data_IF_279963931841
#
_entry.id   IF_279963931841
#
_cell.length_a   1.000
_cell.length_b   1.000
_cell.length_c   1.000
_cell.angle_alpha   90.00
_cell.angle_beta   90.00
_cell.angle_gamma   90.00
#
_symmetry.space_group_name_H-M   'P 1'
#
loop_
_entity.id
_entity.type
_entity.pdbx_description
1 polymer ?
#
# COMPACT_ATOMS: atom_id res chain seq x y z
N UNK A 1 8.86 -3.68 31.43
CA UNK A 1 8.23 -4.92 30.17
C UNK A 1 9.46 -4.65 29.57
N UNK A 2 10.60 -4.98 29.20
CA UNK A 2 11.00 -5.09 27.70
C UNK A 2 11.54 -6.39 27.21
N UNK A 3 10.10 -6.92 26.98
CA UNK A 3 9.30 -8.65 27.48
C UNK A 3 9.80 -9.10 25.62
N UNK A 4 11.08 -9.36 25.49
CA UNK A 4 11.60 -10.44 24.68
C UNK A 4 10.94 -10.26 23.00
N UNK A 5 11.02 -8.66 22.38
CA UNK A 5 11.26 -8.91 20.85
C UNK A 5 12.13 -9.40 20.20
N UNK A 6 13.00 -9.98 20.72
CA UNK A 6 13.98 -10.83 19.89
C UNK A 6 13.45 -12.14 19.68
N UNK A 7 12.40 -12.64 21.31
CA UNK A 7 11.92 -13.78 20.93
C UNK A 7 10.70 -14.28 20.25
N UNK A 8 10.39 -12.87 19.93
CA UNK A 8 9.06 -12.64 18.64
C UNK A 8 9.98 -12.65 17.16
N UNK A 9 10.92 -11.81 17.23
CA UNK A 9 11.71 -11.63 16.07
C UNK A 9 11.96 -13.25 15.10
N UNK A 10 12.67 -13.89 16.49
CA UNK A 10 13.04 -15.97 16.03
C UNK A 10 11.81 -16.53 15.69
N UNK A 11 10.54 -16.17 16.29
CA UNK A 11 9.30 -16.91 16.22
C UNK A 11 8.87 -16.60 14.93
N UNK A 12 8.61 -15.21 14.45
CA UNK A 12 8.13 -14.84 12.95
C UNK A 12 9.41 -15.93 12.21
N UNK A 13 10.55 -15.06 12.17
CA UNK A 13 11.73 -16.02 11.27
C UNK A 13 11.42 -17.57 11.26
N UNK A 14 10.90 -18.66 12.17
CA UNK A 14 10.76 -20.20 12.41
C UNK A 14 9.44 -20.05 11.00
N UNK A 15 8.62 -19.39 11.62
CA UNK A 15 7.16 -19.64 11.02
C UNK A 15 7.39 -19.02 9.20
N UNK A 16 8.77 -17.93 9.11
CA UNK A 16 8.71 -17.38 7.78
C UNK A 16 9.18 -18.66 6.81
N UNK A 17 10.61 -19.16 7.53
CA UNK A 17 11.16 -20.09 7.02
C UNK A 17 10.64 -21.26 6.78
N UNK A 18 9.46 -21.91 7.76
CA UNK A 18 8.70 -23.06 7.43
C UNK A 18 7.87 -22.85 5.98
N UNK A 19 7.58 -21.66 6.01
CA UNK A 19 6.18 -21.39 4.71
C UNK A 19 7.35 -21.24 3.57
N UNK A 20 8.09 -20.81 3.58
CA UNK A 20 9.49 -20.74 2.83
C UNK A 20 9.78 -22.03 2.04
N UNK A 21 9.96 -22.84 3.39
CA UNK A 21 10.39 -24.52 2.79
C UNK A 21 9.18 -25.26 1.73
N UNK A 22 7.85 -24.81 2.53
CA UNK A 22 6.48 -25.05 1.88
C UNK A 22 6.94 -24.54 0.75
N UNK A 23 7.23 -23.45 0.18
CA UNK A 23 6.98 -22.89 -1.23
C UNK A 23 5.55 -22.07 -1.16
N UNK A 24 5.63 -21.55 0.09
CA UNK A 24 4.05 -20.67 0.32
C UNK A 24 4.60 -19.12 0.56
N UNK A 25 5.29 -18.78 -0.88
CA UNK A 25 6.19 -17.61 -0.98
C UNK A 25 5.40 -16.30 -0.83
N UNK A 26 3.58 -16.37 -0.80
CA UNK A 26 2.47 -15.62 -0.65
C UNK A 26 2.32 -15.54 0.65
N UNK A 27 2.76 -16.72 1.98
CA UNK A 27 2.58 -16.86 3.16
C UNK A 27 3.91 -16.33 4.22
N UNK A 28 4.70 -16.55 3.54
CA UNK A 28 6.75 -16.42 3.78
C UNK A 28 6.57 -14.59 3.64
N UNK A 29 6.41 -14.28 2.64
CA UNK A 29 6.38 -12.53 2.98
C UNK A 29 6.44 -11.61 3.92
N UNK A 30 5.07 -11.83 4.11
CA UNK A 30 4.88 -10.95 5.22
C UNK A 30 5.05 -11.46 6.93
N UNK A 31 5.52 -12.68 6.42
CA UNK A 31 6.17 -13.07 7.58
C UNK A 31 7.33 -12.73 7.97
N UNK A 32 8.41 -12.42 6.73
CA UNK A 32 9.50 -12.04 6.83
C UNK A 32 9.61 -10.76 6.89
N UNK A 33 8.79 -9.90 6.52
CA UNK A 33 8.49 -7.97 6.59
C UNK A 33 8.41 -8.05 8.17
N UNK A 34 7.21 -8.75 8.86
CA UNK A 34 7.26 -8.44 10.44
C UNK A 34 8.30 -8.56 10.97
N UNK A 35 8.80 -9.86 11.20
CA UNK A 35 10.34 -10.17 11.75
C UNK A 35 11.72 -9.36 11.59
N UNK A 36 11.75 -8.48 10.13
CA UNK A 36 12.50 -7.42 10.40
C UNK A 36 12.18 -6.19 10.74
N UNK A 37 10.69 -6.13 10.93
CA UNK A 37 10.59 -4.50 11.98
C UNK A 37 10.42 -4.81 13.55
N UNK A 38 10.75 -6.77 14.15
CA UNK A 38 11.21 -6.86 15.10
C UNK A 38 12.67 -6.76 15.60
N UNK A 39 13.11 -7.19 14.24
CA UNK A 39 14.72 -6.88 14.09
C UNK A 39 14.99 -5.18 14.14
N UNK A 40 14.57 -4.51 13.63
CA UNK A 40 14.65 -2.89 13.91
C UNK A 40 14.39 -2.39 14.60
N UNK A 41 13.12 -2.86 15.44
CA UNK A 41 13.00 -2.17 16.90
C UNK A 41 14.15 -2.98 17.79
N UNK A 42 14.49 -4.03 17.68
CA UNK A 42 15.82 -4.58 18.37
C UNK A 42 16.97 -3.94 18.62
N UNK A 43 17.54 -3.17 17.42
CA UNK A 43 18.47 -2.75 16.79
C UNK A 43 18.73 -1.62 17.53
N UNK A 44 18.13 -0.72 17.49
CA UNK A 44 17.68 0.76 18.00
C UNK A 44 17.70 0.49 19.63
N UNK A 45 17.72 -0.54 20.31
CA UNK A 45 17.79 -0.46 21.80
C UNK A 45 19.01 -1.09 22.16
N UNK A 46 19.84 -2.42 21.11
CA UNK A 46 21.02 -2.69 21.75
C UNK A 46 21.70 -1.65 21.94
N UNK A 47 22.57 -1.98 22.66
CA UNK A 47 23.96 -1.48 23.20
C UNK A 47 25.07 -2.54 23.00
N UNK A 48 25.27 -3.29 22.66
CA UNK A 48 26.36 -4.61 22.65
C UNK A 48 26.86 -4.62 20.95
N UNK A 49 27.75 -3.87 20.78
CA UNK A 49 28.20 -4.09 19.13
C UNK A 49 28.43 -5.55 18.49
N UNK A 50 28.61 -5.93 19.59
CA UNK A 50 28.64 -7.73 18.69
C UNK A 50 27.47 -8.23 18.19
N UNK A 51 26.98 -7.77 19.41
CA UNK A 51 25.05 -8.45 19.22
C UNK A 51 24.74 -7.76 17.95
N UNK A 52 24.26 -6.29 18.00
CA UNK A 52 24.46 -5.67 16.64
C UNK A 52 24.98 -5.77 15.15
N UNK A 53 25.84 -6.45 15.33
CA UNK A 53 26.84 -7.01 14.22
C UNK A 53 26.00 -8.39 13.81
N UNK A 54 25.99 -9.09 14.55
CA UNK A 54 24.91 -10.59 14.25
C UNK A 54 23.53 -10.18 14.32
N UNK A 55 23.29 -9.71 14.49
CA UNK A 55 21.67 -9.28 14.37
C UNK A 55 21.37 -8.42 12.57
N UNK A 56 22.43 -7.46 12.74
CA UNK A 56 22.47 -6.97 11.09
C UNK A 56 22.66 -7.64 10.59
N UNK A 57 24.01 -8.88 10.27
CA UNK A 57 23.76 -9.88 9.29
C UNK A 57 22.55 -10.81 9.03
N UNK A 58 21.46 -11.11 10.16
CA UNK A 58 20.89 -12.06 10.00
C UNK A 58 19.64 -11.15 9.18
N UNK A 59 19.38 -9.75 9.64
CA UNK A 59 18.31 -9.07 9.31
C UNK A 59 18.86 -8.70 7.45
N UNK A 60 19.87 -8.70 7.22
CA UNK A 60 20.47 -8.53 5.48
C UNK A 60 20.09 -9.45 5.12
N UNK A 61 20.16 -11.21 5.60
CA UNK A 61 20.13 -12.00 5.02
C UNK A 61 18.65 -12.35 5.09
N UNK A 62 17.66 -11.76 5.71
CA UNK A 62 16.65 -12.54 5.70
C UNK A 62 15.80 -10.87 4.92
N UNK A 63 16.36 -9.86 4.82
CA UNK A 63 15.27 -8.83 4.07
C UNK A 63 15.83 -9.35 2.38
N UNK A 64 16.97 -10.07 2.11
CA UNK A 64 17.39 -10.37 0.74
C UNK A 64 16.47 -11.40 0.58
N UNK A 65 15.97 -12.46 1.33
CA UNK A 65 15.12 -13.32 0.98
C UNK A 65 14.26 -13.27 0.81
N UNK A 66 13.35 -12.02 1.49
CA UNK A 66 12.32 -11.30 1.27
C UNK A 66 12.17 -10.85 -0.04
N UNK A 67 13.64 -10.10 -0.74
CA UNK A 67 13.34 -9.87 -1.86
C UNK A 67 13.32 -10.36 -2.77
N UNK A 68 13.96 -11.90 -2.90
CA UNK A 68 14.25 -13.00 -4.11
C UNK A 68 12.41 -13.30 -3.94
N UNK A 69 11.81 -13.28 -2.92
CA UNK A 69 10.50 -14.23 -2.19
C UNK A 69 9.19 -13.41 -3.54
N UNK A 70 9.60 -11.66 -3.07
CA UNK A 70 8.80 -11.04 -3.71
C UNK A 70 9.30 -10.74 -5.64
N UNK A 71 10.01 -10.87 -5.64
CA UNK A 71 10.19 -11.03 -7.24
C UNK A 71 9.69 -11.89 -7.83
N UNK A 72 9.74 -13.01 -6.98
CA UNK A 72 9.15 -14.88 -7.60
C UNK A 72 7.33 -14.11 -7.43
N UNK A 73 6.80 -13.83 -6.25
CA UNK A 73 5.71 -13.04 -6.50
C UNK A 73 4.94 -12.20 -7.51
N UNK A 74 6.13 -12.18 -8.22
CA UNK A 74 5.60 -10.15 -8.66
C UNK A 74 5.82 -11.29 -10.34
N UNK A 75 6.86 -11.97 -10.55
CA UNK A 75 6.74 -12.87 -12.07
C UNK A 75 5.98 -13.59 -11.94
N UNK A 76 5.08 -14.48 -10.50
CA UNK A 76 3.78 -15.26 -10.41
C UNK A 76 2.40 -14.56 -10.15
N UNK A 77 2.47 -13.74 -10.86
CA UNK A 77 1.13 -12.96 -11.41
C UNK A 77 0.73 -12.96 -12.90
N UNK A 78 1.42 -13.84 -13.27
CA UNK A 78 0.68 -14.73 -14.55
C UNK A 78 -0.42 -15.72 -14.16
N UNK A 79 -0.38 -16.12 -12.71
CA UNK A 79 -1.34 -17.42 -12.66
C UNK A 79 -1.68 -17.36 -11.01
N UNK A 80 -2.63 -17.01 -10.89
CA UNK A 80 -3.38 -16.98 -9.33
C UNK A 80 -4.22 -18.05 -9.21
N UNK A 81 -4.15 -18.97 -8.06
CA UNK A 81 -5.22 -19.75 -7.74
C UNK A 81 -6.05 -18.95 -5.89
N UNK A 82 -6.35 -18.55 -5.59
CA UNK A 82 -7.20 -18.50 -4.44
C UNK A 82 -8.03 -20.09 -4.49
N UNK A 83 -8.69 -20.68 -3.54
CA UNK A 83 -8.43 -20.78 -2.20
C UNK A 83 -9.62 -21.65 -1.85
N UNK A 84 -8.83 -22.23 -0.49
CA UNK A 84 -9.85 -22.95 0.35
C UNK A 84 -10.42 -24.38 0.30
N UNK A 85 -10.35 -25.61 1.29
CA UNK A 85 -11.32 -26.33 1.69
C UNK A 85 -11.05 -27.78 1.53
N UNK A 86 -11.02 -28.69 2.00
CA UNK A 86 -11.03 -30.04 1.97
C UNK A 86 -12.18 -30.60 1.59
N UNK A 87 -12.37 -31.40 0.48
CA UNK A 87 -12.13 -33.26 1.14
C UNK A 87 -11.93 -34.29 -0.59
N UNK A 88 -11.50 -35.20 -0.04
CA UNK A 88 -11.16 -36.67 -0.84
C UNK A 88 -12.10 -36.99 -2.54
N UNK A 89 -11.16 -37.12 -3.25
CA UNK A 89 -11.74 -38.47 -3.71
C UNK A 89 -11.34 -37.90 -5.79
N UNK A 90 -10.50 -38.90 -6.47
CA UNK A 90 -10.30 -39.01 -8.16
C UNK A 90 -11.49 -39.92 -8.30
N UNK A 91 -11.25 -40.46 -9.73
CA UNK A 91 -11.08 -39.41 -10.78
C UNK A 91 -12.40 -39.55 -12.04
N UNK A 92 -11.87 -39.01 -13.26
CA UNK A 92 -11.79 -38.90 -15.05
C UNK A 92 -12.90 -37.86 -15.85
N UNK A 93 -13.11 -37.32 -16.30
CA UNK A 93 -13.77 -37.25 -17.94
C UNK A 93 -14.48 -36.39 -17.75
N UNK A 94 -14.27 -35.86 -18.87
CA UNK A 94 -14.83 -34.54 -20.24
C UNK A 94 -15.47 -33.25 -19.71
N UNK A 95 -15.34 -32.37 -21.14
CA UNK A 95 -15.68 -31.29 -21.50
C UNK A 95 -15.99 -29.84 -21.05
N UNK A 96 -15.22 -28.84 -22.18
CA UNK A 96 -15.36 -27.73 -22.40
C UNK A 96 -16.21 -26.59 -21.89
N UNK A 97 -16.72 -25.82 -21.05
CA UNK A 97 -16.66 -24.46 -21.85
C UNK A 97 -16.43 -23.39 -20.74
N UNK A 98 -16.27 -22.38 -20.85
CA UNK A 98 -16.77 -21.06 -20.78
C UNK A 98 -16.58 -19.96 -19.64
N UNK A 99 -15.63 -19.26 -19.41
CA UNK A 99 -15.88 -18.19 -18.38
C UNK A 99 -14.26 -16.90 -18.85
N UNK A 100 -14.92 -16.36 -19.57
CA UNK A 100 -13.99 -15.06 -20.77
C UNK A 100 -13.53 -13.91 -19.76
N UNK A 101 -12.81 -13.65 -19.78
CA UNK A 101 -11.79 -12.46 -19.02
C UNK A 101 -13.53 -11.33 -20.22
N UNK A 102 -13.89 -10.36 -19.41
CA UNK A 102 -14.52 -9.85 -20.02
C UNK A 102 -13.75 -8.46 -21.21
N UNK A 103 -13.83 -8.17 -22.50
CA UNK A 103 -13.14 -7.67 -23.18
C UNK A 103 -13.21 -5.95 -22.80
N UNK A 104 -14.60 -5.72 -22.12
CA UNK A 104 -15.13 -4.58 -21.27
C UNK A 104 -14.01 -3.84 -20.32
N UNK A 105 -13.97 -5.18 -19.39
CA UNK A 105 -12.82 -4.68 -18.09
C UNK A 105 -11.60 -4.61 -18.33
N UNK A 106 -11.00 -4.52 -19.84
CA UNK A 106 -9.84 -4.43 -19.89
C UNK A 106 -9.39 -3.09 -20.79
N UNK A 107 -10.62 -3.16 -21.67
CA UNK A 107 -10.80 -1.62 -21.90
C UNK A 107 -10.98 -0.21 -20.69
N UNK A 108 -11.47 -0.98 -19.78
CA UNK A 108 -11.90 -0.26 -18.22
C UNK A 108 -10.61 -0.03 -17.84
N UNK A 109 -9.54 -0.43 -17.53
CA UNK A 109 -8.49 -0.58 -17.23
C UNK A 109 -7.45 0.30 -17.93
N UNK A 110 -7.24 0.06 -19.31
CA UNK A 110 -6.41 0.86 -20.14
C UNK A 110 -7.30 2.60 -19.74
N UNK A 111 -8.68 2.52 -19.97
CA UNK A 111 -9.05 4.20 -20.14
C UNK A 111 -8.92 4.33 -18.46
N UNK A 112 -8.18 3.77 -17.19
CA UNK A 112 -8.42 4.25 -16.25
C UNK A 112 -6.98 4.67 -16.51
N UNK A 113 -5.49 3.85 -16.86
CA UNK A 113 -4.37 4.17 -16.89
C UNK A 113 -4.10 5.64 -17.67
N UNK A 114 -4.77 5.51 -18.48
CA UNK A 114 -4.78 7.54 -19.77
C UNK A 114 -5.27 8.54 -18.30
N UNK A 115 -6.01 8.14 -17.65
CA UNK A 115 -6.59 9.12 -16.56
C UNK A 115 -5.60 8.76 -15.10
N UNK A 116 -4.67 8.21 -15.06
CA UNK A 116 -3.94 7.79 -14.00
C UNK A 116 -2.73 9.24 -14.50
N UNK A 117 -2.53 10.50 -13.78
CA UNK A 117 -1.41 11.14 -13.85
C UNK A 117 -0.33 10.35 -13.02
N UNK A 118 0.75 9.96 -13.29
CA UNK A 118 1.30 9.10 -12.51
C UNK A 118 2.82 9.97 -12.64
N UNK A 119 2.92 11.50 -13.48
CA UNK A 119 3.92 12.36 -12.65
C UNK A 119 3.09 13.35 -11.48
N UNK A 120 3.88 12.77 -10.70
CA UNK A 120 3.64 13.55 -8.77
C UNK A 120 3.52 15.32 -9.61
N UNK A 121 2.78 16.20 -9.36
CA UNK A 121 2.37 17.47 -9.65
C UNK A 121 4.14 17.88 -8.66
N UNK A 122 4.82 19.52 -9.37
CA UNK A 122 5.79 19.86 -8.55
C UNK A 122 5.42 21.08 -8.43
N UNK A 123 4.04 20.99 -7.54
CA UNK A 123 3.40 22.53 -6.49
C UNK A 123 3.69 21.77 -5.17
N UNK A 124 4.37 23.26 -4.40
CA UNK A 124 4.36 22.89 -3.06
C UNK A 124 3.68 24.06 -1.86
N UNK A 125 3.42 23.32 -1.00
CA UNK A 125 2.51 24.16 -0.27
C UNK A 125 2.52 25.97 -0.07
N UNK A 126 3.72 26.24 -0.38
CA UNK A 126 4.37 27.94 -0.22
C UNK A 126 3.88 28.56 -1.87
N UNK A 127 3.58 27.57 -2.72
CA UNK A 127 3.27 27.77 -4.38
C UNK A 127 1.94 28.40 -4.34
N UNK A 128 0.88 27.55 -3.27
CA UNK A 128 -0.56 28.28 -2.68
C UNK A 128 -1.12 29.58 -2.21
N UNK A 129 -1.06 30.81 -2.71
CA UNK A 129 -1.02 32.51 -1.70
C UNK A 129 -2.25 31.46 -0.88
N UNK A 130 -2.50 32.16 0.64
CA UNK A 130 -3.85 32.39 1.42
C UNK A 130 -3.91 30.61 2.23
N UNK A 131 -5.44 30.86 2.20
CA UNK A 131 -5.86 29.35 2.51
C UNK A 131 -5.36 28.79 3.87
N UNK A 132 -4.77 29.45 4.78
CA UNK A 132 -4.09 28.81 5.50
C UNK A 132 -5.07 27.99 6.44
N UNK A 133 -5.98 28.08 6.55
CA UNK A 133 -7.02 27.54 7.43
C UNK A 133 -6.95 25.98 6.71
N UNK A 134 -7.59 25.97 5.80
CA UNK A 134 -7.50 24.72 4.89
C UNK A 134 -6.78 23.65 4.35
N UNK A 135 -5.50 24.86 4.21
CA UNK A 135 -3.91 24.34 4.45
C UNK A 135 -2.90 23.25 5.81
N UNK A 136 -3.97 23.87 6.55
CA UNK A 136 -3.37 23.50 8.06
C UNK A 136 -4.23 22.07 8.31
N UNK A 137 -5.63 22.05 7.86
CA UNK A 137 -6.51 21.23 8.00
C UNK A 137 -5.82 19.80 7.20
N UNK A 138 -5.64 20.10 5.72
CA UNK A 138 -5.44 18.90 4.68
C UNK A 138 -4.31 18.60 5.43
N UNK A 139 -3.11 19.23 5.50
CA UNK A 139 -1.86 18.87 6.70
C UNK A 139 -2.22 18.10 7.78
N UNK A 140 -2.44 18.67 8.48
CA UNK A 140 -3.04 17.99 9.48
C UNK A 140 -4.34 16.34 9.40
N UNK A 141 -4.92 16.33 8.07
CA UNK A 141 -5.53 15.39 7.85
C UNK A 141 -4.84 13.96 7.50
N UNK A 142 -3.81 14.75 6.52
CA UNK A 142 -2.67 14.12 5.75
C UNK A 142 -1.68 13.28 6.17
N UNK A 143 -1.05 14.11 6.97
CA UNK A 143 0.19 13.44 7.77
C UNK A 143 0.28 13.08 9.49
N UNK A 144 -1.04 13.29 9.82
CA UNK A 144 -1.23 13.13 11.27
C UNK A 144 -1.58 10.99 10.93
N UNK A 145 -2.09 10.84 10.10
CA UNK A 145 -2.48 9.50 10.10
C UNK A 145 -0.91 9.03 9.92
N UNK A 146 -0.04 9.10 8.67
CA UNK A 146 0.94 8.80 7.91
C UNK A 146 1.74 8.40 9.89
N UNK A 147 2.48 10.16 9.80
CA UNK A 147 3.33 9.94 11.30
C UNK A 147 2.82 9.23 12.59
N UNK A 148 1.56 9.03 13.13
CA UNK A 148 1.14 8.83 13.88
C UNK A 148 -0.03 7.31 14.09
N UNK A 149 -0.19 6.32 13.15
CA UNK A 149 -0.57 5.18 12.81
C UNK A 149 -1.23 4.97 14.56
N UNK A 150 -1.23 4.89 15.32
CA UNK A 150 -1.22 4.50 16.30
C UNK A 150 -2.49 5.02 17.42
N UNK A 151 -2.65 6.47 16.35
CA UNK A 151 -3.66 7.28 16.96
C UNK A 151 -5.09 7.35 16.46
N UNK A 152 -4.96 6.22 15.24
CA UNK A 152 -5.83 6.37 14.52
C UNK A 152 -6.81 4.64 14.35
N UNK A 153 -6.66 3.74 15.15
CA UNK A 153 -6.95 2.59 15.70
C UNK A 153 -8.42 2.63 16.25
N UNK A 154 -9.17 1.73 16.12
CA UNK A 154 -10.64 1.31 16.20
C UNK A 154 -11.59 2.13 15.39
N UNK A 155 -12.21 3.46 16.57
CA UNK A 155 -13.04 4.48 15.83
C UNK A 155 -12.50 5.54 15.39
N UNK A 156 -11.34 5.84 15.84
CA UNK A 156 -10.96 7.16 15.11
C UNK A 156 -9.71 6.49 14.10
N UNK A 157 -10.75 6.95 12.33
CA UNK A 157 -10.24 6.61 11.49
C UNK A 157 -9.64 7.80 10.72
N UNK A 158 -8.90 7.85 9.85
CA UNK A 158 -8.04 8.78 9.18
C UNK A 158 -9.44 9.08 7.82
N UNK A 159 -9.17 10.55 7.98
CA UNK A 159 -10.36 11.14 6.91
C UNK A 159 -9.86 10.12 5.53
N UNK A 160 -11.05 10.24 5.05
CA UNK A 160 -11.68 9.02 3.95
C UNK A 160 -11.24 10.23 2.22
N UNK A 161 -12.17 11.50 2.40
CA UNK A 161 -12.58 12.39 1.45
C UNK A 161 -12.31 13.68 1.85
N UNK A 162 -12.07 15.04 0.96
CA UNK A 162 -12.31 15.93 1.11
C UNK A 162 -12.62 16.58 0.41
N UNK A 163 -13.89 17.41 0.67
CA UNK A 163 -14.52 18.29 -0.45
C UNK A 163 -13.97 19.98 -0.53
N UNK A 164 -13.16 20.75 -1.43
CA UNK A 164 -13.21 22.01 -1.75
C UNK A 164 -14.24 22.12 -2.44
N UNK A 165 -14.50 23.61 -1.88
CA UNK A 165 -16.28 24.07 -2.48
C UNK A 165 -15.66 25.91 -2.21
N UNK A 166 -15.84 26.88 -3.33
CA UNK A 166 -16.10 27.79 -3.28
C UNK A 166 -15.70 28.71 -4.94
N UNK A 167 -16.21 29.65 -5.00
CA UNK A 167 -16.09 30.39 -6.52
C UNK A 167 -14.77 29.96 -7.22
N UNK A 168 -15.29 29.69 -8.64
CA UNK A 168 -14.07 29.28 -9.47
C UNK A 168 -12.86 30.17 -9.12
N UNK A 169 -11.57 29.77 -10.32
CA UNK A 169 -10.33 30.47 -9.38
C UNK A 169 -9.88 30.76 -8.41
N UNK A 170 -10.44 29.74 -7.16
CA UNK A 170 -9.97 30.28 -5.74
C UNK A 170 -8.82 29.07 -5.75
N UNK A 171 -8.23 28.80 -6.12
CA UNK A 171 -7.27 27.46 -6.59
C UNK A 171 -7.43 26.60 -5.93
N UNK A 172 -8.46 25.90 -5.34
CA UNK A 172 -9.00 24.37 -5.30
C UNK A 172 -8.08 23.53 -5.92
N UNK A 173 -8.04 23.25 -7.12
CA UNK A 173 -7.43 22.31 -8.11
C UNK A 173 -5.58 22.88 -7.38
N UNK A 174 -5.14 23.79 -7.33
CA UNK A 174 -3.96 24.15 -7.04
C UNK A 174 -3.47 23.48 -6.24
N UNK A 175 -4.42 23.61 -4.81
CA UNK A 175 -4.27 23.14 -3.67
C UNK A 175 -4.38 21.77 -3.61
N UNK A 176 -5.45 20.73 -4.17
CA UNK A 176 -5.16 19.32 -4.60
C UNK A 176 -3.82 18.64 -5.03
N UNK A 177 -3.17 19.71 -5.60
CA UNK A 177 -1.83 19.08 -6.77
C UNK A 177 -0.84 19.83 -5.60
N UNK A 178 -1.11 20.53 -4.64
CA UNK A 178 0.14 20.99 -3.11
C UNK A 178 0.43 19.75 -2.63
N UNK A 179 -1.99 19.14 -2.20
CA UNK A 179 -1.19 18.41 -1.44
C UNK A 179 -0.84 16.91 -1.73
N UNK A 180 -0.85 16.59 -3.04
CA UNK A 180 -0.57 14.88 -3.97
C UNK A 180 0.98 15.38 -3.49
N UNK A 181 1.73 16.50 -3.96
CA UNK A 181 3.02 16.67 -4.05
C UNK A 181 3.96 16.36 -2.81
N UNK A 182 2.86 16.50 -1.58
CA UNK A 182 3.84 16.53 0.04
C UNK A 182 3.52 15.72 0.46
N UNK A 183 1.95 15.11 0.17
CA UNK A 183 1.56 13.78 0.86
C UNK A 183 1.98 12.25 -0.20
N UNK A 184 3.13 12.51 -1.16
CA UNK A 184 3.90 11.76 -2.29
C UNK A 184 3.03 10.66 -2.72
N UNK A 185 1.26 11.17 -2.68
CA UNK A 185 0.70 10.10 -3.41
C UNK A 185 0.35 10.04 -4.86
N UNK A 186 -0.04 9.25 -5.22
CA UNK A 186 -0.54 8.93 -6.50
C UNK A 186 -2.10 10.33 -6.90
N UNK A 187 -2.12 11.13 -7.78
CA UNK A 187 -2.73 12.17 -8.10
C UNK A 187 -3.72 11.36 -9.25
N UNK A 188 -4.97 11.39 -9.02
CA UNK A 188 -6.15 10.98 -10.22
C UNK A 188 -6.46 12.07 -10.40
N UNK A 189 -6.81 12.75 -11.54
CA UNK A 189 -7.32 13.81 -12.25
C UNK A 189 -7.94 13.07 -13.06
N UNK A 190 -9.70 13.07 -13.13
CA UNK A 190 -10.73 12.75 -13.69
C UNK A 190 -11.21 14.28 -14.43
N UNK A 191 -11.02 13.89 -15.27
CA UNK A 191 -11.81 15.19 -16.54
C UNK A 191 -12.86 15.27 -16.68
N UNK A 192 -14.06 15.47 -16.60
CA UNK A 192 -15.30 14.81 -17.65
C UNK A 192 -15.49 14.80 -19.03
N UNK A 193 -14.09 14.27 -19.83
CA UNK A 193 -14.40 14.22 -20.97
C UNK A 193 -14.28 12.62 -21.26
N UNK A 194 -15.53 12.14 -21.22
CA UNK A 194 -16.06 10.63 -21.38
C UNK A 194 -16.91 9.74 -20.58
N UNK A 195 -18.01 10.75 -19.44
CA UNK A 195 -18.82 10.17 -18.37
C UNK A 195 -20.36 11.07 -19.07
N UNK A 196 -21.02 9.99 -19.83
CA UNK A 196 -22.52 10.73 -20.06
C UNK A 196 -22.73 11.75 -19.35
N UNK A 197 -23.40 12.26 -19.64
CA UNK A 197 -23.67 13.81 -18.79
C UNK A 197 -24.96 13.94 -17.96
N UNK A 198 -24.83 12.78 -17.03
CA UNK A 198 -26.16 12.60 -15.97
C UNK A 198 -25.77 12.53 -14.86
N UNK A 199 -24.04 12.93 -14.74
CA UNK A 199 -24.01 12.77 -12.76
C UNK A 199 -22.57 14.51 -12.50
N UNK A 200 -23.20 14.94 -11.86
CA UNK A 200 -22.40 16.16 -11.52
C UNK A 200 -21.33 15.83 -10.57
N UNK A 201 -20.00 16.18 -10.79
CA UNK A 201 -18.91 16.23 -10.02
C UNK A 201 -18.96 15.31 -8.98
N UNK A 202 -17.92 14.48 -9.32
CA UNK A 202 -16.72 13.87 -8.06
C UNK A 202 -15.06 13.38 -8.70
N UNK A 203 -14.81 14.76 -8.17
CA UNK A 203 -13.23 14.52 -7.83
C UNK A 203 -12.94 13.66 -6.80
N UNK A 204 -12.19 12.15 -7.20
CA UNK A 204 -11.74 11.18 -6.42
C UNK A 204 -10.47 11.49 -6.13
N UNK A 205 -9.64 11.90 -5.04
CA UNK A 205 -8.13 11.24 -4.49
C UNK A 205 -7.65 10.05 -4.33
N UNK A 206 -8.12 8.99 -4.93
CA UNK A 206 -7.57 8.04 -3.45
C UNK A 206 -6.28 6.91 -4.11
N UNK A 207 -5.50 6.96 -3.49
CA UNK A 207 -4.81 5.68 -3.22
C UNK A 207 -4.27 5.94 -1.89
N UNK A 208 -4.43 5.98 -0.69
CA UNK A 208 -3.69 5.44 0.39
C UNK A 208 -3.82 3.99 1.01
N UNK A 209 -2.96 3.27 0.02
CA UNK A 209 -2.89 1.80 0.71
C UNK A 209 -1.17 1.87 1.78
#
# INVERSE_FOLDING_TARGET
>A
MYSNFKEQAIEYVRQAVQEDNAGNYAKAFPLYMNALEYFKTHLKYEKNPKIKEAITQKFTEYLRRAEEIRAVLDEGVGSGPGSNGAVVAKPKDGGEDGGGEDPEKDKLRAGLNSAIIREKPNVKWNDVAGLESAKQALQEAVILPVKFPQFFTGKRRPWRAFLLYGPPGTGKSYLAKAVATEAESTFFSCPNQGVHPASGIRHYINDFA
#
